data_IF_001206076728
#
_entry.id   IF_001206076728
#
_cell.length_a   1.000
_cell.length_b   1.000
_cell.length_c   1.000
_cell.angle_alpha   90.00
_cell.angle_beta   90.00
_cell.angle_gamma   90.00
#
_symmetry.space_group_name_H-M   'P 1'
#
loop_
_entity.id
_entity.type
_entity.pdbx_description
1 polymer ?
#
# COMPACT_ATOMS: atom_id res chain seq x y z
N UNK A 1 23.70 13.85 3.97
CA UNK A 1 23.11 12.40 4.59
C UNK A 1 24.04 11.24 4.70
N UNK A 2 24.71 11.23 3.07
CA UNK A 2 26.18 9.95 2.82
C UNK A 2 25.56 8.63 2.90
N UNK A 3 24.01 8.64 3.12
CA UNK A 3 23.87 7.44 2.21
C UNK A 3 22.00 7.28 2.32
N UNK A 4 21.53 5.90 1.90
CA UNK A 4 19.83 5.92 2.16
C UNK A 4 19.78 5.01 3.10
N UNK A 5 19.17 4.81 3.92
CA UNK A 5 18.66 3.76 4.87
C UNK A 5 17.45 3.08 4.09
N UNK A 6 16.27 4.28 3.77
CA UNK A 6 14.82 3.88 3.48
C UNK A 6 14.36 4.41 2.16
N UNK A 7 13.95 3.51 1.28
CA UNK A 7 12.92 3.86 0.66
C UNK A 7 12.05 3.76 0.12
N UNK A 8 11.03 5.05 0.03
CA UNK A 8 9.27 4.52 0.21
C UNK A 8 9.09 4.75 -1.05
N UNK A 9 8.38 3.80 -1.56
CA UNK A 9 7.10 4.02 -2.65
C UNK A 9 6.37 4.41 -2.80
N UNK A 10 5.86 5.60 -2.71
CA UNK A 10 4.34 5.84 -2.16
C UNK A 10 3.93 6.60 -3.45
N UNK A 11 4.60 7.34 -4.33
CA UNK A 11 4.07 7.92 -5.91
C UNK A 11 2.89 6.66 -6.46
N UNK A 12 1.91 7.50 -6.89
CA UNK A 12 1.10 5.95 -7.31
C UNK A 12 -0.22 7.50 -8.30
N UNK A 13 -0.47 6.98 -9.36
CA UNK A 13 -2.14 6.98 -10.50
C UNK A 13 -2.88 6.54 -10.46
N UNK A 14 -3.88 6.60 -10.34
CA UNK A 14 -5.13 5.44 -10.38
C UNK A 14 -6.34 6.91 -11.20
N UNK A 15 -6.83 5.37 -12.14
CA UNK A 15 -7.92 5.34 -13.18
C UNK A 15 -9.27 4.39 -13.20
N UNK A 16 -10.14 4.28 -12.33
CA UNK A 16 -11.04 3.34 -12.27
C UNK A 16 -12.14 3.62 -13.42
N UNK A 17 -11.54 2.81 -14.56
CA UNK A 17 -11.96 2.57 -15.65
C UNK A 17 -12.25 1.10 -16.50
N UNK A 18 -13.52 0.44 -16.74
CA UNK A 18 -13.34 -0.72 -18.18
C UNK A 18 -12.61 -0.68 -18.74
N UNK A 19 -11.73 -1.64 -20.06
CA UNK A 19 -11.15 -1.38 -20.83
C UNK A 19 -11.07 -1.03 -21.77
N UNK A 20 -12.49 -1.04 -22.56
CA UNK A 20 -12.68 0.21 -23.72
C UNK A 20 -12.38 1.81 -23.22
N UNK A 21 -12.64 1.72 -22.21
CA UNK A 21 -12.78 3.45 -21.44
C UNK A 21 -11.35 4.20 -20.89
N UNK A 22 -10.48 2.91 -20.86
CA UNK A 22 -9.35 3.12 -20.44
C UNK A 22 -8.26 4.07 -21.24
N UNK A 23 -8.56 5.06 -21.60
CA UNK A 23 -7.46 6.08 -22.90
C UNK A 23 -5.98 5.73 -22.17
N UNK A 24 -5.41 5.00 -23.81
CA UNK A 24 -3.52 4.72 -23.50
C UNK A 24 -3.10 5.57 -22.61
N UNK A 25 -3.02 7.26 -22.83
CA UNK A 25 -2.37 7.73 -21.65
C UNK A 25 -2.70 7.20 -20.53
N UNK A 26 -3.80 7.28 -20.20
CA UNK A 26 -3.85 7.33 -18.44
C UNK A 26 -3.66 5.76 -18.48
N UNK A 27 -3.39 4.58 -19.13
CA UNK A 27 -2.75 3.64 -19.09
C UNK A 27 -1.24 3.37 -18.70
N UNK A 28 -0.80 4.30 -19.73
CA UNK A 28 0.90 4.63 -19.99
C UNK A 28 1.42 5.47 -18.41
N UNK A 29 0.40 6.65 -17.89
CA UNK A 29 0.34 6.76 -16.79
C UNK A 29 0.75 6.15 -15.30
N UNK A 30 -0.61 5.61 -15.40
CA UNK A 30 -0.59 4.51 -14.22
C UNK A 30 0.60 3.49 -14.49
N UNK A 31 0.90 2.89 -15.46
CA UNK A 31 2.18 1.83 -15.28
C UNK A 31 3.42 2.81 -15.26
N UNK A 32 3.67 3.68 -15.72
CA UNK A 32 5.06 4.43 -16.07
C UNK A 32 4.79 5.54 -13.98
N UNK A 33 3.73 5.47 -13.47
CA UNK A 33 4.37 5.70 -11.90
C UNK A 33 4.23 5.10 -11.04
N UNK A 34 3.48 3.88 -11.59
CA UNK A 34 3.06 2.79 -9.73
C UNK A 34 3.92 1.99 -10.71
N UNK A 35 4.12 0.68 -11.50
CA UNK A 35 5.14 -0.34 -11.77
C UNK A 35 6.59 0.57 -12.00
N UNK A 36 6.47 0.87 -12.78
CA UNK A 36 7.90 1.31 -13.69
C UNK A 36 8.61 2.48 -12.74
N UNK A 37 8.13 2.66 -11.82
CA UNK A 37 8.50 4.20 -10.76
C UNK A 37 9.16 3.74 -10.05
N UNK A 38 8.19 2.70 -9.38
CA UNK A 38 8.47 1.82 -8.13
C UNK A 38 10.22 1.02 -8.46
N UNK A 39 10.08 0.18 -9.63
CA UNK A 39 11.08 -0.71 -10.15
C UNK A 39 12.25 0.28 -10.24
N UNK A 40 12.41 1.59 -10.70
CA UNK A 40 13.71 2.63 -10.70
C UNK A 40 13.90 2.61 -9.80
N UNK A 41 12.78 3.30 -8.76
CA UNK A 41 13.50 4.32 -7.92
C UNK A 41 13.61 2.80 -6.75
N UNK A 42 13.91 1.96 -6.33
CA UNK A 42 13.82 1.09 -5.78
C UNK A 42 15.56 0.35 -6.50
N UNK A 43 15.58 0.35 -7.73
CA UNK A 43 16.61 0.08 -8.74
C UNK A 43 18.20 0.83 -8.01
N UNK A 44 17.54 2.35 -8.22
CA UNK A 44 18.68 3.25 -8.17
C UNK A 44 19.04 3.77 -6.08
N UNK A 45 18.02 3.33 -5.56
CA UNK A 45 18.27 3.10 -3.82
C UNK A 45 19.18 1.89 -3.72
N UNK A 46 18.81 1.06 -3.87
CA UNK A 46 19.77 -0.32 -3.46
C UNK A 46 20.95 -0.42 -3.66
N UNK A 47 21.89 0.40 -4.30
CA UNK A 47 23.26 0.25 -4.18
C UNK A 47 23.53 1.15 -2.84
N UNK A 48 22.74 1.75 -2.14
CA UNK A 48 23.16 2.81 -1.11
C UNK A 48 22.69 2.17 0.59
N UNK A 49 21.12 1.21 0.22
CA UNK A 49 20.98 0.59 0.92
C UNK A 49 21.40 -0.41 1.32
N UNK A 50 22.65 -1.83 0.32
CA UNK A 50 23.16 -2.06 0.72
C UNK A 50 24.63 -2.33 1.70
N UNK A 51 24.14 -0.76 2.32
CA UNK A 51 25.46 0.06 2.86
C UNK A 51 24.95 0.04 4.48
N UNK A 52 23.51 0.42 4.45
CA UNK A 52 22.66 0.64 5.86
C UNK A 52 22.96 -0.47 6.30
N UNK A 53 22.69 0.26 7.92
CA UNK A 53 22.26 -0.69 9.11
C UNK A 53 21.30 -1.64 9.03
N UNK A 54 19.66 -1.36 8.63
CA UNK A 54 18.62 -1.71 8.73
C UNK A 54 17.81 -1.00 7.56
N UNK A 55 18.58 -1.92 6.13
CA UNK A 55 17.83 -1.61 5.07
C UNK A 55 16.59 -1.54 4.36
N UNK A 56 15.58 -0.44 4.07
CA UNK A 56 14.27 -1.32 4.13
C UNK A 56 13.91 -0.21 2.84
N UNK A 57 12.61 -1.09 1.59
CA UNK A 57 12.05 -0.74 0.75
C UNK A 57 10.39 -1.09 1.01
N UNK A 58 9.83 0.42 1.51
CA UNK A 58 8.90 -0.26 1.62
C UNK A 58 7.51 0.49 0.41
N UNK A 59 6.61 -0.58 -0.50
CA UNK A 59 5.96 -0.48 -1.56
C UNK A 59 5.02 -0.13 -0.64
N UNK A 60 3.80 1.31 -1.01
CA UNK A 60 2.84 1.64 -0.52
C UNK A 60 1.51 1.19 -1.82
N UNK A 61 1.60 -0.87 -1.71
CA UNK A 61 1.16 -1.81 -2.96
C UNK A 61 0.37 -2.97 -2.14
N UNK A 62 -1.17 -3.42 -2.54
CA UNK A 62 -2.01 -4.18 -2.00
C UNK A 62 -1.12 -5.62 -2.09
N UNK A 63 -1.93 -6.47 -1.12
CA UNK A 63 -1.54 -7.86 -1.07
C UNK A 63 -1.89 -8.61 -2.31
N UNK A 64 -1.57 -9.51 -3.00
CA UNK A 64 -1.61 -10.03 -4.31
C UNK A 64 -2.88 -10.93 -4.47
N UNK A 65 -4.44 -10.60 -4.11
CA UNK A 65 -5.48 -11.11 -4.46
C UNK A 65 -5.48 -11.45 -6.05
N UNK A 66 -5.81 -12.42 -6.13
CA UNK A 66 -5.50 -13.25 -7.70
C UNK A 66 -7.71 -13.67 -8.21
N UNK A 67 -8.29 -13.14 -6.80
CA UNK A 67 -9.73 -13.31 -7.14
C UNK A 67 -10.08 -12.30 -8.33
N UNK A 68 -11.23 -12.98 -9.36
CA UNK A 68 -11.51 -11.87 -10.58
C UNK A 68 -12.07 -10.68 -10.48
N UNK A 69 -13.09 -10.45 -8.97
CA UNK A 69 -13.29 -9.53 -8.37
C UNK A 69 -12.78 -8.10 -8.66
N UNK A 70 -11.51 -8.20 -8.27
CA UNK A 70 -10.47 -7.40 -8.51
C UNK A 70 -9.87 -6.77 -9.75
N UNK A 71 -10.16 -7.29 -10.86
CA UNK A 71 -9.73 -6.93 -12.13
C UNK A 71 -10.84 -6.70 -12.93
N UNK A 72 -12.08 -7.11 -12.66
CA UNK A 72 -13.42 -7.15 -13.91
C UNK A 72 -13.97 -5.41 -14.10
N UNK A 73 -13.59 -4.76 -13.45
CA UNK A 73 -14.26 -3.35 -12.97
C UNK A 73 -13.13 -2.19 -13.58
N UNK A 74 -11.82 -2.76 -13.27
CA UNK A 74 -10.35 -1.90 -13.61
C UNK A 74 -9.19 -2.13 -13.75
N UNK A 75 -8.98 -3.47 -14.37
CA UNK A 75 -7.88 -3.97 -15.16
C UNK A 75 -6.37 -3.33 -15.13
N UNK A 76 -6.90 -2.25 -15.89
CA UNK A 76 -5.24 -1.55 -15.80
C UNK A 76 -4.39 -0.90 -14.38
N UNK A 77 -5.08 -0.54 -14.05
CA UNK A 77 -5.42 0.22 -12.94
C UNK A 77 -4.62 -1.31 -11.56
N UNK A 78 -5.84 -2.30 -11.67
CA UNK A 78 -5.20 -2.94 -11.00
C UNK A 78 -3.87 -4.00 -10.90
N UNK A 79 -3.42 -3.94 -12.49
CA UNK A 79 -2.25 -4.58 -12.96
C UNK A 79 -1.23 -3.63 -12.70
N UNK A 80 -1.36 -2.55 -12.65
CA UNK A 80 -0.36 -0.92 -12.08
C UNK A 80 -0.19 -0.95 -10.95
N UNK A 81 -0.67 -1.42 -9.88
CA UNK A 81 -0.55 -1.19 -8.43
C UNK A 81 -0.21 -3.01 -8.08
N UNK A 82 -0.93 -4.04 -8.86
CA UNK A 82 -0.31 -5.14 -8.50
C UNK A 82 0.83 -5.31 -8.73
N UNK A 83 1.66 -4.47 -9.43
CA UNK A 83 2.91 -4.67 -10.40
C UNK A 83 4.15 -4.48 -9.52
N UNK A 84 3.85 -2.87 -8.71
CA UNK A 84 4.19 -2.80 -7.63
C UNK A 84 4.43 -3.75 -5.84
N UNK A 85 3.31 -4.62 -5.92
CA UNK A 85 3.36 -5.95 -5.07
C UNK A 85 4.29 -7.10 -5.82
N UNK A 86 4.40 -6.88 -7.01
CA UNK A 86 5.48 -8.06 -7.62
C UNK A 86 7.07 -7.40 -7.52
N UNK A 87 6.97 -6.16 -7.59
CA UNK A 87 8.24 -5.85 -7.35
C UNK A 87 8.87 -6.17 -5.27
N UNK A 88 8.17 -6.04 -4.45
CA UNK A 88 7.86 -6.61 -3.72
C UNK A 88 8.68 -7.69 -3.53
N UNK A 89 7.54 -8.71 -4.30
CA UNK A 89 8.12 -10.14 -4.17
C UNK A 89 8.62 -10.83 -4.51
N UNK A 90 9.48 -9.96 -5.69
CA UNK A 90 10.48 -10.56 -7.00
C UNK A 90 12.30 -9.70 -5.81
N UNK A 91 11.78 -8.83 -5.32
CA UNK A 91 13.20 -7.91 -4.80
C UNK A 91 13.57 -8.07 -3.29
N UNK A 92 12.64 -8.39 -2.75
CA UNK A 92 12.64 -9.42 -1.46
C UNK A 92 13.35 -10.56 -0.96
N UNK A 93 12.95 -11.21 -2.89
CA UNK A 93 13.87 -12.50 -2.71
C UNK A 93 15.77 -12.08 -3.11
N UNK A 94 15.35 -11.53 -4.17
CA UNK A 94 16.44 -11.33 -5.04
C UNK A 94 17.59 -10.72 -4.05
N UNK A 95 17.30 -9.75 -2.72
CA UNK A 95 17.84 -9.04 -1.95
C UNK A 95 18.21 -9.68 -0.89
N UNK A 96 17.53 -10.99 -0.77
CA UNK A 96 17.58 -11.60 0.53
C UNK A 96 18.96 -11.60 1.37
N UNK A 97 19.77 -12.11 0.55
CA UNK A 97 21.79 -12.08 1.03
C UNK A 97 21.97 -10.79 1.25
N UNK A 98 21.33 -9.77 0.76
CA UNK A 98 22.23 -8.25 1.20
C UNK A 98 21.49 -7.64 2.22
N UNK A 99 20.27 -8.66 3.08
CA UNK A 99 19.70 -7.86 4.27
C UNK A 99 19.05 -6.92 4.10
N UNK A 100 18.07 -7.02 2.68
CA UNK A 100 17.38 -5.56 1.99
C UNK A 100 15.75 -5.83 2.84
N UNK A 101 15.42 -5.88 3.72
CA UNK A 101 13.85 -5.74 3.58
C UNK A 101 13.24 -4.82 2.57
N UNK A 102 12.06 -5.87 1.71
CA UNK A 102 11.02 -5.39 0.87
C UNK A 102 10.11 -5.92 1.33
N UNK A 103 8.91 -4.88 1.47
CA UNK A 103 7.69 -5.07 2.14
C UNK A 103 7.10 -4.31 1.31
N UNK A 104 5.63 -4.61 1.35
CA UNK A 104 4.18 -3.70 0.72
C UNK A 104 3.61 -3.09 2.00
N UNK A 105 2.64 -2.32 2.12
CA UNK A 105 2.26 -1.90 3.48
C UNK A 105 0.95 -1.02 2.73
N UNK A 106 -0.38 -1.73 3.22
CA UNK A 106 -1.48 -1.14 1.97
C UNK A 106 -2.63 -0.88 3.61
N UNK A 107 -3.67 -0.17 3.31
CA UNK A 107 -4.57 0.33 4.67
C UNK A 107 -5.88 -0.83 4.58
N UNK A 108 -6.51 -0.86 5.29
CA UNK A 108 -7.34 -1.63 5.35
C UNK A 108 -8.92 -0.77 5.21
N UNK A 109 -8.41 -0.34 5.24
CA UNK A 109 -9.93 1.41 5.03
C UNK A 109 -9.15 2.50 4.15
N UNK A 110 -10.29 3.14 3.35
CA UNK A 110 -9.99 4.18 2.71
C UNK A 110 -9.18 5.18 3.51
N UNK A 111 -8.18 6.34 2.97
CA UNK A 111 -7.63 7.10 3.65
C UNK A 111 -7.72 8.04 3.00
N UNK A 112 -8.33 9.69 4.06
CA UNK A 112 -8.49 11.04 3.74
C UNK A 112 -7.58 11.30 3.27
N UNK A 113 -7.40 11.50 1.60
CA UNK A 113 -6.45 12.21 0.56
C UNK A 113 -7.31 12.51 -0.21
N UNK A 114 -6.60 13.80 -0.72
CA UNK A 114 -6.59 14.85 -1.99
C UNK A 114 -7.03 13.63 -2.94
N UNK A 115 -6.90 12.75 -3.33
CA UNK A 115 -7.07 11.73 -4.10
C UNK A 115 -8.42 10.74 -3.75
N UNK A 116 -8.91 10.66 -2.66
CA UNK A 116 -10.42 10.25 -1.81
C UNK A 116 -11.12 11.46 -2.57
N UNK A 117 -10.79 12.57 -1.57
CA UNK A 117 -11.95 13.89 -1.79
C UNK A 117 -12.16 14.11 -3.46
N UNK A 118 -11.40 13.59 -4.35
CA UNK A 118 -11.04 14.25 -5.52
C UNK A 118 -11.99 12.97 -6.97
N UNK A 119 -11.37 11.65 -6.54
CA UNK A 119 -11.49 11.16 -7.39
C UNK A 119 -12.51 9.18 -7.24
N UNK A 120 -12.45 9.58 -5.18
CA UNK A 120 -13.25 8.55 -4.95
C UNK A 120 -14.50 8.37 -4.00
N UNK A 121 -15.27 9.33 -4.41
CA UNK A 121 -16.12 9.22 -3.61
C UNK A 121 -16.77 10.78 -3.52
N UNK A 122 -15.62 11.64 -3.36
CA UNK A 122 -15.71 12.68 -2.67
C UNK A 122 -15.86 12.99 -0.90
N UNK A 123 -16.26 13.92 -0.42
CA UNK A 123 -16.67 14.34 0.51
C UNK A 123 -17.33 13.32 1.47
N UNK A 124 -18.30 12.28 1.02
CA UNK A 124 -18.83 11.06 1.79
C UNK A 124 -17.71 10.14 1.73
N UNK A 125 -16.99 9.27 0.72
CA UNK A 125 -15.92 8.68 1.38
C UNK A 125 -15.08 9.34 2.25
N UNK A 126 -14.36 10.46 1.51
CA UNK A 126 -13.33 11.12 2.97
C UNK A 126 -13.90 10.83 4.35
N UNK A 127 -15.55 11.41 5.05
CA UNK A 127 -15.72 11.46 5.98
C UNK A 127 -16.14 9.65 7.00
N UNK A 128 -15.66 8.92 5.41
CA UNK A 128 -15.74 7.59 5.97
C UNK A 128 -14.41 6.93 5.76
N UNK A 129 -13.37 7.56 5.89
CA UNK A 129 -11.96 7.21 5.86
C UNK A 129 -11.05 7.73 7.02
N UNK A 130 -9.71 6.53 7.09
CA UNK A 130 -8.80 7.06 8.00
C UNK A 130 -7.88 8.42 7.83
N UNK A 131 -7.31 8.91 8.68
CA UNK A 131 -6.30 9.75 8.58
C UNK A 131 -5.07 9.53 8.01
N UNK A 132 -4.47 9.69 7.14
CA UNK A 132 -2.75 9.45 7.01
C UNK A 132 -1.78 8.70 8.14
N UNK A 133 -2.38 9.46 9.19
CA UNK A 133 -1.47 9.16 10.14
C UNK A 133 -1.06 7.29 10.51
N UNK A 134 -2.52 6.69 10.14
CA UNK A 134 -2.24 5.29 10.57
C UNK A 134 -1.16 4.60 9.52
N UNK A 135 -1.13 5.17 8.24
CA UNK A 135 -0.40 4.63 7.27
C UNK A 135 1.35 5.19 7.78
N UNK A 136 1.16 6.11 8.30
CA UNK A 136 2.57 6.64 8.70
C UNK A 136 2.94 5.71 9.88
N UNK A 137 2.19 5.73 10.82
CA UNK A 137 2.44 5.05 12.21
C UNK A 137 2.95 3.47 11.98
N UNK A 138 1.50 2.83 11.36
CA UNK A 138 2.52 1.68 10.54
C UNK A 138 3.86 1.20 9.49
N UNK A 139 3.86 2.44 8.67
CA UNK A 139 5.35 2.60 8.07
C UNK A 139 6.45 2.61 9.60
N UNK A 140 6.20 3.77 10.14
CA UNK A 140 7.51 3.53 11.20
C UNK A 140 7.54 2.49 12.06
N UNK A 141 6.77 1.72 12.38
CA UNK A 141 6.68 0.34 13.05
C UNK A 141 7.12 -0.41 12.17
N UNK A 142 7.07 -0.90 10.48
CA UNK A 142 7.88 -1.60 10.08
C UNK A 142 9.26 -1.28 9.86
N UNK A 143 10.06 0.10 9.77
CA UNK A 143 10.48 0.39 10.04
C UNK A 143 11.90 -0.18 11.20
N UNK A 144 11.45 0.06 12.42
CA UNK A 144 11.87 -0.42 13.29
C UNK A 144 12.29 -1.99 13.50
N UNK A 145 11.44 -2.51 12.96
CA UNK A 145 11.75 -4.18 12.96
C UNK A 145 13.03 -4.63 11.81
N UNK A 146 14.08 -5.29 12.52
CA UNK A 146 15.18 -5.92 11.69
C UNK A 146 15.00 -6.16 10.55
N UNK A 147 15.38 -5.74 9.32
CA UNK A 147 15.36 -6.00 8.18
C UNK A 147 15.83 -7.49 7.39
N UNK A 148 16.33 -8.03 7.86
CA UNK A 148 16.40 -9.78 7.76
C UNK A 148 15.76 -10.17 7.90
N UNK A 149 14.96 -10.20 9.04
CA UNK A 149 13.20 -11.07 9.32
C UNK A 149 12.26 -10.34 8.92
N UNK A 150 12.15 -9.01 8.73
CA UNK A 150 10.76 -7.91 8.21
C UNK A 150 10.95 -8.15 6.55
N UNK A 151 11.09 -9.22 5.74
CA UNK A 151 11.14 -8.99 4.33
C UNK A 151 10.35 -9.93 3.72
N UNK A 152 9.39 -9.63 2.52
CA UNK A 152 8.66 -10.46 1.79
C UNK A 152 7.27 -9.98 2.16
N UNK A 153 6.36 -9.57 2.90
CA UNK A 153 5.64 -9.47 3.50
C UNK A 153 4.60 -8.40 2.92
N UNK A 154 3.08 -8.51 2.73
CA UNK A 154 1.95 -7.50 2.36
C UNK A 154 0.98 -7.06 3.50
N UNK A 155 1.44 -5.99 3.98
CA UNK A 155 1.30 -5.44 5.30
C UNK A 155 0.03 -5.15 5.12
N UNK A 156 -1.38 -5.51 5.96
CA UNK A 156 -2.43 -4.03 6.46
C UNK A 156 -2.16 -3.43 7.56
N UNK A 157 -1.83 -1.73 7.82
CA UNK A 157 -2.09 -1.01 8.37
C UNK A 157 -2.35 -1.51 9.94
N UNK A 158 -3.45 -1.87 10.10
CA UNK A 158 -3.97 -2.22 11.34
C UNK A 158 -3.52 -3.66 12.15
N UNK A 159 -3.59 -4.37 11.37
CA UNK A 159 -2.77 -5.60 11.70
C UNK A 159 -1.10 -5.28 12.10
N UNK A 160 -0.66 -4.51 11.33
CA UNK A 160 0.51 -4.18 12.15
C UNK A 160 0.62 -3.29 13.39
N UNK A 161 0.01 -2.16 13.53
CA UNK A 161 -0.52 -1.46 14.79
C UNK A 161 -1.30 -2.47 15.65
N UNK A 162 -2.15 -3.15 15.53
CA UNK A 162 -2.34 -3.87 16.53
C UNK A 162 -1.13 -5.35 17.30
N UNK A 163 -0.23 -5.55 16.18
CA UNK A 163 0.97 -6.07 16.75
C UNK A 163 1.58 -5.50 17.62
N UNK A 164 1.95 -4.06 17.28
CA UNK A 164 2.67 -3.89 18.36
C UNK A 164 1.73 -2.64 19.64
N UNK A 165 0.32 -3.80 19.51
CA UNK A 165 -0.04 -3.56 21.16
C UNK A 165 -1.47 -2.41 20.69
N UNK A 166 -1.22 -1.49 19.61
CA UNK A 166 -2.22 -0.74 19.55
C UNK A 166 -3.54 -1.75 19.57
N UNK A 167 -4.81 -0.78 20.62
CA UNK A 167 -6.17 -2.09 20.58
C UNK A 167 -6.77 -0.61 20.40
N UNK A 168 -7.43 0.79 20.63
CA UNK A 168 -8.08 1.76 20.03
C UNK A 168 -7.46 2.36 18.82
N UNK A 169 -8.14 2.67 17.75
CA UNK A 169 -7.74 3.15 16.05
C UNK A 169 -8.96 4.14 16.00
N UNK A 170 -9.65 5.26 17.07
CA UNK A 170 -10.61 6.25 16.81
C UNK A 170 -9.73 7.31 16.35
N UNK A 171 -8.37 7.36 17.18
CA UNK A 171 -7.90 8.79 17.30
C UNK A 171 -7.52 8.77 15.38
N UNK A 172 -7.34 7.77 14.66
CA UNK A 172 -7.68 8.02 13.01
C UNK A 172 -8.42 7.86 12.60
N UNK A 173 -9.35 8.10 12.69
CA UNK A 173 -10.91 8.23 12.40
C UNK A 173 -11.92 9.67 13.25
N UNK A 174 -11.39 10.65 13.55
CA UNK A 174 -11.85 11.30 13.80
C UNK A 174 -13.50 12.10 13.12
N UNK A 175 -14.73 11.65 13.86
CA UNK A 175 -15.89 11.72 13.17
C UNK A 175 -16.40 10.85 12.65
N UNK A 176 -15.46 9.57 12.17
CA UNK A 176 -16.28 8.64 11.55
C UNK A 176 -17.13 8.26 12.24
N UNK A 177 -18.22 7.69 12.04
CA UNK A 177 -19.58 7.13 13.14
C UNK A 177 -19.60 5.66 12.92
N UNK A 178 -18.38 5.13 12.76
CA UNK A 178 -18.25 3.42 13.01
C UNK A 178 -19.04 3.24 11.41
N UNK A 179 -18.81 3.61 10.64
CA UNK A 179 -18.77 3.16 9.14
C UNK A 179 -17.97 3.49 8.34
N UNK A 180 -16.32 2.63 8.59
CA UNK A 180 -15.40 2.78 7.65
C UNK A 180 -15.47 2.52 6.28
N UNK A 181 -15.18 3.09 5.05
CA UNK A 181 -14.89 2.55 4.11
C UNK A 181 -13.64 1.59 3.95
N UNK A 182 -14.20 0.32 3.59
CA UNK A 182 -13.11 -0.77 2.98
C UNK A 182 -12.31 -0.39 1.90
N UNK A 183 -11.11 -0.58 1.54
CA UNK A 183 -9.78 -0.18 0.50
C UNK A 183 -10.09 -1.25 -0.37
N UNK A 184 -10.04 -0.86 -1.50
CA UNK A 184 -9.39 -1.90 -2.60
C UNK A 184 -8.35 -3.04 -2.35
N UNK A 185 -8.67 -4.11 -2.70
CA UNK A 185 -7.55 -5.22 -2.54
C UNK A 185 -7.40 -5.80 -1.55
N UNK A 186 -8.00 -5.55 -0.68
CA UNK A 186 -7.94 -6.41 0.92
C UNK A 186 -8.51 -6.98 1.01
N UNK A 187 -8.17 -8.37 1.08
CA UNK A 187 -8.14 -9.57 1.25
C UNK A 187 -9.24 -9.78 2.26
N UNK A 188 -10.43 -11.09 1.49
CA UNK A 188 -11.61 -10.97 2.52
C UNK A 188 -11.45 -11.58 4.06
N UNK A 189 -10.64 -11.85 3.85
CA UNK A 189 -9.61 -13.16 5.33
C UNK A 189 -9.53 -11.40 6.32
N UNK A 190 -8.90 -10.69 5.75
CA UNK A 190 -8.45 -9.61 6.56
C UNK A 190 -9.60 -8.87 7.17
N UNK A 191 -10.52 -8.59 6.53
CA UNK A 191 -12.14 -7.95 6.65
C UNK A 191 -12.69 -9.31 7.98
N UNK A 192 -12.80 -10.37 7.63
CA UNK A 192 -13.20 -11.57 8.33
C UNK A 192 -12.36 -11.59 9.89
N UNK A 193 -11.39 -11.64 9.76
CA UNK A 193 -10.33 -11.72 11.34
C UNK A 193 -10.32 -10.11 11.32
N UNK A 194 -10.73 -8.81 11.09
CA UNK A 194 -10.41 -7.75 11.57
C UNK A 194 -11.95 -7.22 12.67
N UNK A 195 -11.27 -6.90 14.21
CA UNK A 195 -12.77 -6.37 14.84
C UNK A 195 -13.08 -5.33 14.12
N UNK A 196 -12.16 -4.45 13.32
CA UNK A 196 -12.98 -2.90 12.60
C UNK A 196 -14.15 -3.41 11.50
N UNK A 197 -15.09 -3.09 11.37
CA UNK A 197 -16.37 -3.30 10.71
C UNK A 197 -16.14 -1.97 9.93
N UNK A 198 -16.21 -2.66 8.63
CA UNK A 198 -15.63 -1.78 7.06
C UNK A 198 -17.44 -1.67 6.03
N UNK A 199 -17.48 -0.87 5.48
CA UNK A 199 -18.37 -0.77 4.30
C UNK A 199 -17.78 -1.14 3.05
N UNK A 200 -17.86 -2.06 2.23
CA UNK A 200 -17.11 -2.64 0.65
C UNK A 200 -18.26 -1.89 0.09
N UNK A 201 -17.13 -0.60 -1.10
CA UNK A 201 -18.11 0.14 -1.83
C UNK A 201 -17.76 0.07 -3.08
N UNK A 202 -17.28 -1.78 -3.60
CA UNK A 202 -16.90 -2.05 -4.60
C UNK A 202 -17.49 -3.17 -5.53
#
# INVERSE_FOLDING_TARGET
FGGIDICVNNASAIQLTGTLETDMRRYDLMHQINTRGTFLVSKMCIPHLKLAKNPHILNLAPPLDMKAKWFKNHVAYTMAKFGMSMCTLGMSAEFAKDGIAVNSLWPISTIDTAAVRNLLGGATVAAMSRSPDIMADAACAIFLRPAREATGNFYIDEEVLRAEGVTDFSAYAPGAADQLAGDFFVPDEVFANSPTKVRRIY
#
